data_IF_276704120994
#
_entry.id   IF_276704120994
#
_cell.length_a   1.000
_cell.length_b   1.000
_cell.length_c   1.000
_cell.angle_alpha   90.00
_cell.angle_beta   90.00
_cell.angle_gamma   90.00
#
_symmetry.space_group_name_H-M   'P 1'
#
loop_
_entity.id
_entity.type
_entity.pdbx_description
1 polymer ?
#
# COMPACT_ATOMS: atom_id res chain seq x y z
N UNK A 1 -1.53 11.99 48.00
CA UNK A 1 -1.18 11.38 46.56
C UNK A 1 -1.81 12.92 45.82
N UNK A 2 -0.69 14.02 45.54
CA UNK A 2 -1.31 15.05 45.02
C UNK A 2 -1.54 14.32 43.61
N UNK A 3 -3.04 14.41 42.66
CA UNK A 3 -2.89 13.72 41.46
C UNK A 3 -2.81 14.95 40.54
N UNK A 4 -2.05 15.43 39.82
CA UNK A 4 -1.76 16.55 39.00
C UNK A 4 -2.62 16.65 38.27
N UNK A 5 -3.61 17.89 38.34
CA UNK A 5 -4.89 17.95 37.58
C UNK A 5 -3.71 18.05 36.28
N UNK A 6 -4.38 17.27 35.25
CA UNK A 6 -3.33 17.43 33.63
C UNK A 6 -3.79 19.03 33.44
N UNK A 7 -2.93 19.58 32.91
CA UNK A 7 -3.20 21.37 32.18
C UNK A 7 -4.10 21.78 31.18
N UNK A 8 -4.83 22.08 31.91
CA UNK A 8 -6.11 23.02 31.21
C UNK A 8 -5.38 23.37 29.62
N UNK A 9 -5.86 22.78 28.39
CA UNK A 9 -5.52 23.11 27.45
C UNK A 9 -5.88 24.26 27.17
N UNK A 10 -5.21 25.29 26.31
CA UNK A 10 -5.22 26.95 25.71
C UNK A 10 -6.66 26.47 24.19
N UNK A 11 -7.03 27.44 24.33
CA UNK A 11 -8.52 27.25 23.35
C UNK A 11 -7.99 26.92 21.71
N UNK A 12 -6.80 27.41 21.30
CA UNK A 12 -5.80 27.22 20.00
C UNK A 12 -5.38 25.73 19.90
N UNK A 13 -4.77 25.45 21.47
CA UNK A 13 -4.62 23.84 21.50
C UNK A 13 -5.45 22.79 21.50
N UNK A 14 -6.38 23.04 22.55
CA UNK A 14 -7.52 22.60 22.65
C UNK A 14 -8.40 22.33 20.70
N UNK A 15 -8.36 23.06 19.95
CA UNK A 15 -9.10 22.87 18.39
C UNK A 15 -7.88 22.08 17.73
N UNK A 16 -6.91 22.67 17.91
CA UNK A 16 -5.49 21.94 17.15
C UNK A 16 -5.86 20.43 17.29
N UNK A 17 -5.73 20.10 18.99
CA UNK A 17 -5.78 18.59 19.36
C UNK A 17 -7.01 17.80 19.06
N UNK A 18 -8.19 18.31 18.78
CA UNK A 18 -9.57 17.49 18.63
C UNK A 18 -9.48 17.73 17.27
N UNK A 19 -8.78 18.45 16.29
CA UNK A 19 -8.77 17.92 14.70
C UNK A 19 -7.66 17.11 14.32
N UNK A 20 -6.96 16.82 15.46
CA UNK A 20 -6.02 15.62 15.00
C UNK A 20 -6.71 14.38 14.92
N UNK A 21 -7.62 14.23 16.74
CA UNK A 21 -8.02 12.82 16.57
C UNK A 21 -9.13 13.03 16.02
N UNK A 22 -9.94 13.63 15.63
CA UNK A 22 -11.18 13.61 14.50
C UNK A 22 -10.95 13.52 12.97
N UNK A 23 -9.36 13.36 12.37
CA UNK A 23 -8.97 13.02 11.20
C UNK A 23 -8.41 11.61 11.45
N UNK A 24 -8.63 10.93 12.74
CA UNK A 24 -7.94 9.06 12.81
C UNK A 24 -9.04 8.70 13.33
N UNK A 25 -9.91 9.38 13.49
CA UNK A 25 -11.25 8.11 13.99
C UNK A 25 -12.32 7.62 12.55
N UNK A 26 -12.17 6.70 12.78
CA UNK A 26 -13.47 5.89 11.82
C UNK A 26 -14.57 5.82 12.14
N UNK A 27 -14.84 5.69 13.57
CA UNK A 27 -16.27 5.94 13.74
C UNK A 27 -16.53 7.64 14.33
N UNK A 28 -17.90 7.68 14.16
CA UNK A 28 -18.57 8.40 15.29
C UNK A 28 -17.74 8.87 16.67
N UNK A 29 -16.89 9.61 17.24
CA UNK A 29 -16.31 9.66 18.46
C UNK A 29 -17.36 10.65 19.45
N UNK A 30 -17.75 9.78 20.18
CA UNK A 30 -18.55 10.37 21.62
C UNK A 30 -17.80 11.59 22.37
N UNK A 31 -18.33 12.55 22.74
CA UNK A 31 -17.66 13.66 23.53
C UNK A 31 -16.96 13.20 24.49
N UNK A 32 -17.77 12.03 25.58
CA UNK A 32 -16.91 11.61 26.34
C UNK A 32 -15.63 10.94 26.29
N UNK A 33 -15.77 10.15 25.41
CA UNK A 33 -14.46 9.49 24.42
C UNK A 33 -13.25 10.58 24.21
N UNK A 34 -13.74 11.78 23.78
CA UNK A 34 -12.63 12.58 23.20
C UNK A 34 -12.51 13.03 24.42
N UNK A 35 -13.06 13.84 25.63
CA UNK A 35 -12.65 14.39 26.53
C UNK A 35 -12.02 13.47 27.40
N UNK A 36 -11.81 12.35 27.79
CA UNK A 36 -11.00 11.67 28.33
C UNK A 36 -10.02 11.16 27.87
N UNK A 37 -9.58 11.28 26.46
CA UNK A 37 -8.37 10.87 25.69
C UNK A 37 -7.11 12.17 26.10
N UNK A 38 -8.17 13.69 26.07
CA UNK A 38 -7.32 14.81 26.22
C UNK A 38 -7.38 15.42 27.47
N UNK A 39 -8.24 14.36 28.69
CA UNK A 39 -8.09 15.39 29.75
C UNK A 39 -8.97 16.36 30.51
N UNK A 40 -9.73 16.68 29.09
CA UNK A 40 -10.68 18.30 29.23
C UNK A 40 -12.25 17.68 29.68
N UNK A 41 -12.91 19.10 30.65
CA UNK A 41 -14.00 18.60 30.77
C UNK A 41 -15.42 18.20 29.42
N UNK A 42 -15.89 17.50 29.65
CA UNK A 42 -16.75 17.41 28.69
C UNK A 42 -17.49 19.01 27.96
N UNK A 43 -18.23 19.53 28.53
CA UNK A 43 -18.78 20.46 28.32
C UNK A 43 -18.07 21.10 27.65
N UNK A 44 -16.93 21.33 27.48
CA UNK A 44 -15.83 22.43 27.11
C UNK A 44 -15.70 21.74 25.43
N UNK A 45 -15.52 20.52 25.89
CA UNK A 45 -14.82 20.07 24.47
C UNK A 45 -16.24 19.86 23.03
N UNK A 46 -17.89 19.79 24.13
CA UNK A 46 -18.34 19.96 23.04
C UNK A 46 -18.54 21.28 22.49
N UNK A 47 -18.54 22.08 23.63
CA UNK A 47 -18.57 23.70 23.08
C UNK A 47 -17.79 24.13 21.79
N UNK A 48 -16.33 23.48 22.43
CA UNK A 48 -15.64 23.61 21.29
C UNK A 48 -15.69 23.13 19.72
N UNK A 49 -16.02 21.84 19.76
CA UNK A 49 -17.02 21.24 18.59
C UNK A 49 -17.90 21.56 17.76
N UNK A 50 -18.80 22.43 18.33
CA UNK A 50 -19.46 22.99 17.93
C UNK A 50 -19.31 24.50 17.92
N UNK A 51 -18.56 25.11 17.73
CA UNK A 51 -17.40 26.54 17.18
C UNK A 51 -16.60 25.60 16.32
N UNK A 52 -15.78 24.51 16.18
CA UNK A 52 -15.20 24.29 15.16
C UNK A 52 -16.05 23.95 13.90
N UNK A 53 -17.34 23.42 14.28
CA UNK A 53 -18.57 23.67 13.14
C UNK A 53 -19.18 24.46 12.12
N UNK A 54 -18.62 25.28 13.02
CA UNK A 54 -18.99 26.58 12.57
C UNK A 54 -18.37 27.35 11.77
N UNK A 55 -16.84 27.18 12.23
CA UNK A 55 -15.80 28.32 11.31
C UNK A 55 -15.61 27.17 10.12
N UNK A 56 -15.85 25.63 10.43
CA UNK A 56 -15.80 25.13 9.15
C UNK A 56 -16.64 25.54 8.01
N UNK A 57 -18.08 25.72 8.31
CA UNK A 57 -18.97 25.98 7.96
C UNK A 57 -18.82 27.62 7.26
N UNK A 58 -18.50 28.22 7.96
CA UNK A 58 -18.31 29.92 7.36
C UNK A 58 -17.00 30.38 6.63
N UNK A 59 -16.09 29.39 6.62
CA UNK A 59 -14.95 28.92 5.27
C UNK A 59 -14.96 28.42 4.36
N UNK A 60 -16.51 27.72 4.11
CA UNK A 60 -16.90 27.31 3.34
C UNK A 60 -15.87 25.90 2.85
N UNK A 61 -15.83 25.54 3.92
CA UNK A 61 -14.75 23.97 3.85
C UNK A 61 -15.30 22.76 3.10
N UNK A 62 -14.07 22.29 2.32
CA UNK A 62 -14.88 20.75 2.31
C UNK A 62 -14.95 19.98 3.07
N UNK A 63 -14.69 19.90 4.02
CA UNK A 63 -14.95 19.44 4.96
C UNK A 63 -16.20 20.04 6.19
N UNK A 64 -17.10 18.94 6.41
CA UNK A 64 -18.00 19.46 7.01
C UNK A 64 -17.92 18.24 8.93
N UNK A 65 -18.06 18.85 9.70
CA UNK A 65 -18.21 18.49 11.43
C UNK A 65 -19.51 18.48 11.42
N UNK A 66 -19.74 16.61 11.60
CA UNK A 66 -20.91 16.86 12.31
C UNK A 66 -21.06 15.92 13.08
N UNK A 67 -22.32 15.92 14.44
CA UNK A 67 -22.92 14.94 15.28
C UNK A 67 -23.75 14.27 14.46
N UNK A 68 -23.51 12.81 14.61
CA UNK A 68 -24.30 11.44 14.68
C UNK A 68 -24.15 10.19 15.08
N UNK A 69 -24.96 10.11 15.29
CA UNK A 69 -24.85 8.28 16.02
C UNK A 69 -24.30 8.63 17.36
N UNK A 70 -24.88 9.67 18.21
CA UNK A 70 -24.23 9.92 19.52
C UNK A 70 -22.78 10.82 19.29
N UNK A 71 -22.08 10.72 18.67
CA UNK A 71 -20.34 11.08 18.38
C UNK A 71 -20.33 12.39 17.12
N UNK A 72 -19.31 12.49 17.08
CA UNK A 72 -18.40 13.81 16.09
C UNK A 72 -17.86 13.14 15.35
N UNK A 73 -17.68 13.35 13.86
CA UNK A 73 -16.35 12.96 12.99
C UNK A 73 -17.14 13.86 11.84
N UNK A 74 -15.69 13.70 11.30
CA UNK A 74 -15.36 14.69 10.07
C UNK A 74 -15.89 13.93 8.86
N UNK A 75 -16.73 14.64 7.70
CA UNK A 75 -17.15 14.23 6.79
C UNK A 75 -16.88 15.19 5.61
N UNK A 76 -16.67 14.63 3.88
CA UNK A 76 -16.72 15.80 3.10
C UNK A 76 -17.98 16.26 2.73
N UNK A 77 -18.07 17.50 2.36
CA UNK A 77 -19.47 18.06 2.06
C UNK A 77 -19.91 17.80 0.90
N UNK A 78 -21.44 17.54 0.80
CA UNK A 78 -22.26 16.63 -0.41
C UNK A 78 -21.92 17.65 -1.77
N UNK A 79 -21.68 18.59 -1.65
CA UNK A 79 -21.55 19.25 -2.87
C UNK A 79 -20.24 19.01 -3.99
N UNK A 80 -19.30 18.48 -2.88
CA UNK A 80 -17.86 18.11 -3.62
C UNK A 80 -17.97 16.32 -3.56
N UNK A 81 -18.78 15.80 -3.75
CA UNK A 81 -18.83 14.39 -4.11
C UNK A 81 -18.75 13.65 -5.07
N UNK A 82 -18.66 14.55 -6.00
CA UNK A 82 -18.21 14.24 -8.02
C UNK A 82 -16.79 14.07 -7.76
N UNK A 83 -16.24 14.95 -6.73
CA UNK A 83 -14.45 15.17 -7.14
C UNK A 83 -13.80 13.65 -6.28
N UNK A 84 -14.73 13.92 -5.32
CA UNK A 84 -14.15 12.42 -4.21
C UNK A 84 -14.69 11.50 -5.32
N UNK A 85 -15.76 11.12 -5.41
CA UNK A 85 -16.01 9.83 -6.15
C UNK A 85 -15.13 9.95 -7.83
N UNK A 86 -14.68 11.05 -8.45
CA UNK A 86 -13.57 10.55 -9.06
C UNK A 86 -12.42 10.29 -8.91
N UNK A 87 -12.39 10.70 -7.55
CA UNK A 87 -10.25 10.48 -6.96
C UNK A 87 -10.93 8.99 -6.07
N UNK A 88 -11.93 8.27 -5.79
CA UNK A 88 -11.75 7.19 -5.63
C UNK A 88 -11.94 6.18 -6.51
N UNK A 89 -12.78 6.45 -7.97
CA UNK A 89 -13.13 5.85 -9.32
C UNK A 89 -11.61 5.73 -9.76
N UNK A 90 -11.08 6.88 -10.32
CA UNK A 90 -9.74 7.24 -10.79
C UNK A 90 -8.40 6.27 -10.69
N UNK A 91 -8.50 6.09 -9.13
CA UNK A 91 -7.66 4.84 -8.14
C UNK A 91 -7.61 3.42 -8.69
N UNK A 92 -9.18 3.13 -9.22
CA UNK A 92 -10.01 1.96 -9.38
C UNK A 92 -10.20 1.61 -11.34
N UNK A 93 -9.61 2.57 -11.87
CA UNK A 93 -9.81 2.29 -13.41
C UNK A 93 -8.93 2.95 -14.61
N UNK A 94 -7.72 3.13 -14.12
CA UNK A 94 -6.17 3.31 -14.57
C UNK A 94 -6.71 1.61 -15.62
N UNK A 95 -6.73 1.69 -16.90
CA UNK A 95 -6.66 -0.17 -17.62
C UNK A 95 -5.18 -0.41 -17.07
N UNK A 96 -5.60 -1.75 -16.76
CA UNK A 96 -4.58 -2.62 -16.64
C UNK A 96 -3.28 -2.25 -17.61
N UNK A 97 -2.30 -2.04 -17.93
CA UNK A 97 -0.88 -1.98 -19.05
C UNK A 97 -0.92 -3.07 -19.36
N UNK A 98 -0.53 -3.51 -20.60
CA UNK A 98 -0.30 -4.44 -21.17
C UNK A 98 0.73 -5.79 -20.59
N UNK A 99 1.99 -5.32 -19.93
CA UNK A 99 2.42 -6.12 -19.13
C UNK A 99 1.49 -6.16 -17.82
N UNK A 100 0.76 -6.01 -17.19
CA UNK A 100 -0.06 -6.31 -16.26
C UNK A 100 -1.25 -7.45 -16.58
N UNK A 101 -1.72 -7.20 -17.25
CA UNK A 101 -2.42 -8.42 -18.23
C UNK A 101 -1.85 -9.74 -18.31
N UNK A 102 -1.01 -9.16 -19.10
CA UNK A 102 0.37 -10.63 -19.10
C UNK A 102 0.86 -11.02 -17.91
N UNK A 103 1.05 -10.51 -17.13
CA UNK A 103 1.21 -11.24 -15.21
C UNK A 103 0.14 -11.70 -14.98
N UNK A 104 -0.85 -10.89 -14.89
CA UNK A 104 -2.47 -11.13 -14.16
C UNK A 104 -2.78 -12.77 -15.17
N UNK A 105 -2.79 -12.92 -16.23
CA UNK A 105 -2.75 -14.01 -17.17
C UNK A 105 -2.12 -15.53 -16.20
N UNK A 106 -0.98 -15.26 -16.18
CA UNK A 106 0.52 -16.10 -16.01
C UNK A 106 -0.35 -16.81 -14.35
N UNK A 107 -0.82 -15.64 -13.11
CA UNK A 107 -1.37 -16.18 -12.37
C UNK A 107 -2.30 -16.82 -12.70
N UNK A 108 -3.31 -16.39 -13.28
CA UNK A 108 -4.93 -17.53 -13.47
C UNK A 108 -4.23 -18.29 -13.89
N UNK A 109 -3.70 -18.78 -14.61
CA UNK A 109 -3.70 -20.01 -15.22
C UNK A 109 -2.64 -21.44 -14.61
N UNK A 110 -1.91 -20.54 -13.90
CA UNK A 110 -0.67 -21.68 -12.73
C UNK A 110 -0.84 -20.93 -11.38
N UNK A 111 -1.91 -20.67 -11.24
CA UNK A 111 -2.24 -20.38 -9.72
C UNK A 111 -2.40 -22.43 -8.49
N UNK A 112 -1.70 -22.01 -7.68
CA UNK A 112 -0.90 -21.12 -6.85
C UNK A 112 0.27 -21.10 -7.50
N UNK A 113 0.91 -19.69 -7.70
CA UNK A 113 1.93 -19.93 -8.21
C UNK A 113 3.04 -18.67 -7.19
N UNK A 114 4.34 -18.79 -7.28
CA UNK A 114 5.08 -18.07 -6.50
C UNK A 114 5.80 -16.57 -7.31
N UNK A 115 6.12 -15.34 -6.71
CA UNK A 115 6.43 -14.33 -7.86
C UNK A 115 7.53 -14.50 -7.90
N UNK A 116 9.01 -15.63 -7.59
CA UNK A 116 10.00 -15.53 -8.38
C UNK A 116 9.40 -16.88 -9.70
N UNK A 117 8.82 -17.85 -10.01
CA UNK A 117 7.82 -18.20 -10.84
C UNK A 117 7.59 -16.98 -11.92
N UNK A 118 6.24 -16.53 -11.88
CA UNK A 118 5.99 -15.41 -12.55
C UNK A 118 6.97 -14.39 -13.18
N UNK A 119 8.04 -14.21 -12.94
CA UNK A 119 8.82 -13.50 -12.89
C UNK A 119 9.71 -13.92 -14.59
N UNK A 120 9.99 -15.04 -14.13
CA UNK A 120 10.95 -16.39 -14.77
C UNK A 120 9.78 -16.42 -15.84
N UNK A 121 8.49 -16.78 -15.93
CA UNK A 121 7.79 -17.19 -17.38
C UNK A 121 7.58 -16.22 -18.14
N UNK A 122 7.99 -14.45 -17.40
CA UNK A 122 7.47 -13.25 -18.01
C UNK A 122 9.00 -12.86 -18.65
N UNK A 123 10.36 -13.37 -17.93
CA UNK A 123 11.79 -12.93 -18.20
C UNK A 123 11.89 -11.66 -17.99
N UNK A 124 11.10 -10.89 -17.21
CA UNK A 124 11.16 -9.99 -16.51
C UNK A 124 10.72 -9.04 -15.24
N UNK A 125 11.38 -8.50 -14.50
CA UNK A 125 11.10 -8.02 -13.37
C UNK A 125 9.23 -7.87 -13.11
N UNK A 126 8.86 -8.40 -12.29
CA UNK A 126 7.40 -8.36 -11.89
C UNK A 126 6.94 -7.49 -10.59
N UNK A 127 7.95 -7.03 -9.76
CA UNK A 127 7.35 -6.81 -8.50
C UNK A 127 6.18 -5.61 -8.73
N UNK A 128 6.33 -4.36 -8.93
CA UNK A 128 5.40 -3.36 -9.27
C UNK A 128 4.32 -3.94 -9.64
N UNK A 129 3.78 -4.67 -10.79
CA UNK A 129 3.13 -5.28 -11.43
C UNK A 129 2.27 -6.51 -10.80
N UNK A 130 2.86 -6.81 -9.81
CA UNK A 130 2.54 -7.61 -8.60
C UNK A 130 1.85 -6.99 -7.25
N UNK A 131 2.86 -5.97 -7.17
CA UNK A 131 2.18 -5.30 -5.83
C UNK A 131 0.89 -4.80 -6.25
N UNK A 132 0.56 -4.14 -7.90
CA UNK A 132 -0.81 -3.29 -8.63
C UNK A 132 -1.46 -4.22 -8.92
N UNK A 133 -1.29 -5.76 -8.91
CA UNK A 133 -2.79 -6.41 -8.75
C UNK A 133 -3.14 -6.80 -7.68
N UNK A 134 -2.30 -7.23 -6.70
CA UNK A 134 -3.05 -7.33 -5.47
C UNK A 134 -3.76 -5.78 -4.50
N UNK A 135 -2.94 -5.01 -4.80
CA UNK A 135 -3.68 -3.77 -4.26
C UNK A 135 -5.20 -3.33 -5.24
N UNK A 136 -5.20 -4.07 -6.08
CA UNK A 136 -6.72 -4.17 -7.16
C UNK A 136 -7.24 -5.21 -6.18
N UNK A 137 -6.62 -6.16 -6.17
CA UNK A 137 -7.89 -7.47 -5.24
C UNK A 137 -7.85 -8.28 -6.46
N UNK A 138 -7.03 -8.15 -7.42
CA UNK A 138 -7.28 -8.96 -8.80
C UNK A 138 -6.64 -10.35 -8.47
N UNK A 139 -5.56 -10.39 -7.38
CA UNK A 139 -4.95 -11.59 -7.27
C UNK A 139 -5.04 -11.59 -5.26
N UNK A 140 -4.39 -12.59 -4.73
CA UNK A 140 -4.19 -12.52 -3.03
C UNK A 140 -3.13 -13.37 -3.16
N UNK A 141 -2.63 -13.37 -1.67
CA UNK A 141 -1.80 -14.54 -1.18
C UNK A 141 -2.56 -15.89 -1.16
N UNK A 142 -1.74 -17.07 -1.76
CA UNK A 142 -2.26 -18.16 -1.61
C UNK A 142 -1.85 -19.63 -0.86
N UNK A 143 -1.12 -18.91 0.16
CA UNK A 143 -0.28 -19.60 0.83
C UNK A 143 1.12 -19.19 1.03
N UNK A 144 2.13 -20.71 0.99
CA UNK A 144 3.58 -20.63 1.07
C UNK A 144 3.70 -22.16 0.14
N UNK A 145 5.10 -22.17 -0.73
CA UNK A 145 5.30 -22.62 -1.67
C UNK A 145 5.96 -24.06 -0.47
N UNK A 146 5.82 -25.40 -0.45
CA UNK A 146 6.14 -26.15 0.36
C UNK A 146 7.92 -26.69 0.49
N UNK A 147 8.18 -25.89 -0.92
CA UNK A 147 9.71 -26.95 -0.86
C UNK A 147 10.76 -25.47 -1.07
N UNK A 148 10.37 -24.00 -1.14
CA UNK A 148 10.98 -23.29 -0.94
C UNK A 148 10.63 -21.82 -0.20
N UNK A 149 9.56 -22.08 0.46
CA UNK A 149 9.03 -21.43 1.56
C UNK A 149 8.49 -20.12 0.95
N UNK A 150 8.46 -19.83 0.08
CA UNK A 150 7.87 -18.92 -0.93
C UNK A 150 6.64 -18.44 -0.53
N UNK A 151 6.23 -17.30 -0.76
CA UNK A 151 4.66 -16.71 -0.93
C UNK A 151 3.98 -17.58 -2.54
N UNK A 152 2.86 -17.76 -2.39
CA UNK A 152 1.83 -17.92 -4.00
C UNK A 152 0.82 -17.27 -3.46
N UNK A 153 0.58 -16.78 -4.93
CA UNK A 153 -0.48 -15.92 -4.93
C UNK A 153 -1.24 -16.83 -6.12
N UNK A 154 -2.82 -16.46 -5.76
CA UNK A 154 -3.92 -16.76 -6.96
C UNK A 154 -5.15 -15.61 -6.99
N UNK A 155 -5.76 -15.76 -8.19
CA UNK A 155 -6.88 -15.03 -8.48
C UNK A 155 -7.67 -14.91 -7.52
N UNK A 156 -8.68 -13.65 -7.35
CA UNK A 156 -9.73 -13.69 -6.41
C UNK A 156 -11.22 -13.82 -7.35
N UNK A 157 -12.59 -13.57 -6.47
CA UNK A 157 -13.34 -13.86 -6.68
C UNK A 157 -13.87 -12.54 -7.67
N UNK A 158 -13.22 -11.09 -7.40
CA UNK A 158 -12.93 -9.75 -8.27
C UNK A 158 -12.71 -9.96 -9.83
N UNK A 159 -11.60 -11.10 -9.67
CA UNK A 159 -11.08 -11.47 -11.23
C UNK A 159 -11.71 -11.92 -11.87
N UNK A 160 -12.63 -12.92 -11.69
CA UNK A 160 -13.93 -13.39 -12.08
C UNK A 160 -15.13 -12.86 -12.56
N UNK A 161 -15.33 -12.29 -11.22
CA UNK A 161 -16.47 -10.88 -11.85
C UNK A 161 -16.22 -9.88 -12.84
N UNK A 162 -15.26 -9.58 -12.96
CA UNK A 162 -14.38 -8.64 -14.15
C UNK A 162 -14.26 -9.83 -15.08
N UNK A 163 -14.07 -10.67 -15.61
CA UNK A 163 -14.19 -11.26 -16.78
C UNK A 163 -15.29 -11.68 -17.02
N UNK A 164 -16.46 -11.66 -15.92
CA UNK A 164 -17.56 -12.43 -16.41
C UNK A 164 -17.88 -13.93 -16.69
N UNK A 165 -16.69 -14.70 -15.35
CA UNK A 165 -17.20 -15.75 -15.34
C UNK A 165 -17.64 -16.29 -14.30
N UNK A 166 -17.73 -17.35 -14.20
CA UNK A 166 -18.81 -17.97 -12.88
C UNK A 166 -17.66 -18.57 -12.55
N UNK A 167 -16.40 -19.52 -13.00
CA UNK A 167 -15.43 -20.49 -12.19
C UNK A 167 -14.27 -20.02 -13.27
N UNK A 168 -12.91 -20.36 -12.58
CA UNK A 168 -11.86 -20.31 -13.61
C UNK A 168 -11.70 -21.92 -14.71
N UNK A 169 -12.55 -23.07 -14.10
CA UNK A 169 -12.55 -23.64 -15.39
C UNK A 169 -13.46 -23.01 -16.84
N UNK A 170 -13.88 -22.10 -16.55
CA UNK A 170 -14.38 -21.58 -17.63
C UNK A 170 -13.52 -20.75 -18.32
N UNK A 171 -11.99 -20.31 -18.03
CA UNK A 171 -11.10 -19.58 -18.88
C UNK A 171 -10.61 -20.99 -20.25
N UNK A 172 -10.40 -20.16 -21.35
CA UNK A 172 -10.03 -20.50 -22.30
C UNK A 172 -9.05 -21.44 -22.39
N UNK A 173 -9.03 -22.64 -22.83
CA UNK A 173 -7.82 -23.64 -22.68
C UNK A 173 -6.14 -22.77 -23.40
N UNK A 174 -5.52 -22.61 -22.45
CA UNK A 174 -3.59 -21.89 -23.24
C UNK A 174 -2.74 -22.60 -22.63
N UNK A 175 -3.06 -23.29 -21.72
CA UNK A 175 -2.48 -24.74 -21.26
C UNK A 175 -0.81 -24.97 -22.64
N UNK A 176 -1.23 -25.59 -23.28
CA UNK A 176 -0.34 -25.61 -24.39
C UNK A 176 1.25 -25.01 -25.00
N UNK A 177 1.06 -23.10 -24.70
CA UNK A 177 1.48 -22.13 -25.01
C UNK A 177 2.12 -21.62 -24.11
N UNK A 178 2.29 -21.97 -22.97
CA UNK A 178 3.17 -21.21 -21.88
C UNK A 178 4.23 -22.04 -21.70
N UNK A 179 5.46 -22.31 -21.50
CA UNK A 179 6.05 -23.00 -21.04
C UNK A 179 6.32 -23.93 -19.87
N UNK A 180 6.66 -24.80 -19.95
CA UNK A 180 6.39 -25.70 -18.59
C UNK A 180 7.56 -25.18 -17.25
N UNK A 181 7.03 -25.96 -16.39
CA UNK A 181 8.06 -25.23 -14.95
C UNK A 181 9.18 -25.95 -15.21
N UNK A 182 9.54 -27.52 -15.50
CA UNK A 182 10.12 -27.99 -15.62
C UNK A 182 11.72 -27.25 -16.32
N UNK A 183 11.17 -26.60 -17.46
CA UNK A 183 12.21 -26.36 -18.91
C UNK A 183 12.79 -25.38 -17.96
N UNK A 184 12.20 -24.10 -17.03
CA UNK A 184 12.52 -23.12 -16.41
C UNK A 184 13.35 -23.47 -15.42
N UNK A 185 13.43 -24.27 -14.57
CA UNK A 185 14.81 -24.62 -13.63
C UNK A 185 15.80 -25.01 -14.74
N UNK A 186 16.05 -25.79 -15.63
CA UNK A 186 17.05 -25.95 -16.74
C UNK A 186 17.45 -24.55 -17.56
N UNK A 187 17.09 -23.61 -17.12
CA UNK A 187 17.21 -22.03 -17.84
C UNK A 187 17.95 -21.38 -17.14
N UNK A 188 17.35 -21.66 -15.65
CA UNK A 188 17.88 -21.03 -14.13
C UNK A 188 19.75 -21.70 -14.32
N UNK A 189 19.69 -22.60 -14.19
CA UNK A 189 21.42 -23.05 -13.96
C UNK A 189 21.94 -22.94 -15.41
N UNK A 190 21.29 -22.62 -16.59
CA UNK A 190 22.27 -21.94 -17.53
C UNK A 190 22.40 -20.59 -17.83
N UNK A 191 22.01 -19.77 -17.33
CA UNK A 191 21.88 -18.22 -16.86
C UNK A 191 22.80 -17.90 -15.91
N UNK A 192 23.21 -18.85 -15.11
CA UNK A 192 24.29 -18.71 -13.92
C UNK A 192 25.82 -19.15 -14.21
N UNK A 193 25.37 -19.82 -15.52
CA UNK A 193 27.37 -20.12 -16.07
C UNK A 193 27.45 -19.34 -17.26
N UNK A 194 26.27 -18.36 -17.72
CA UNK A 194 26.87 -17.68 -18.40
C UNK A 194 27.50 -16.23 -17.91
N UNK A 195 29.08 -15.72 -18.41
CA UNK A 195 29.79 -14.71 -17.90
C UNK A 195 29.34 -13.73 -18.09
N UNK A 196 28.18 -13.20 -19.07
CA UNK A 196 28.12 -11.94 -19.26
C UNK A 196 26.78 -11.39 -18.06
N UNK A 197 26.24 -12.54 -17.63
CA UNK A 197 25.46 -12.21 -16.24
C UNK A 197 25.68 -12.36 -15.22
N UNK A 198 26.86 -13.13 -14.25
CA UNK A 198 27.54 -12.99 -13.40
C UNK A 198 28.08 -11.64 -13.36
N UNK A 199 28.30 -10.51 -13.69
CA UNK A 199 28.92 -8.97 -13.80
C UNK A 199 27.75 -8.31 -12.80
N UNK A 200 26.20 -8.77 -13.12
CA UNK A 200 25.40 -7.62 -12.40
C UNK A 200 24.93 -8.35 -11.11
N UNK A 201 25.03 -9.20 -10.08
CA UNK A 201 25.30 -9.92 -9.05
C UNK A 201 26.65 -9.26 -8.39
N UNK A 202 26.44 -8.15 -7.67
CA UNK A 202 27.87 -7.22 -7.57
C UNK A 202 28.27 -8.27 -5.81
N UNK A 203 29.66 -8.65 -6.62
CA UNK A 203 30.85 -9.05 -5.46
C UNK A 203 30.93 -7.32 -4.91
N UNK A 204 31.51 -7.63 -3.39
CA UNK A 204 32.27 -6.06 -3.37
C UNK A 204 33.73 -5.76 -3.84
N UNK A 205 33.72 -4.46 -4.63
CA UNK A 205 34.90 -4.40 -5.36
C UNK A 205 35.95 -4.70 -4.59
N UNK A 206 37.40 -5.42 -4.51
CA UNK A 206 38.87 -4.98 -3.58
C UNK A 206 39.46 -4.08 -3.58
N UNK A 207 39.19 -3.14 -2.39
CA UNK A 207 39.85 -2.39 -1.04
C UNK A 207 41.61 -2.28 -2.28
N UNK A 208 41.80 -1.37 -3.52
CA UNK A 208 43.07 -0.93 -3.67
C UNK A 208 44.07 -0.22 -2.72
N UNK A 209 44.63 -0.54 -1.94
CA UNK A 209 45.60 0.04 -1.08
C UNK A 209 46.37 1.62 -1.99
N UNK A 210 45.61 2.46 -1.37
CA UNK A 210 46.19 3.82 -1.72
C UNK A 210 47.81 3.73 -1.22
N UNK A 211 48.56 3.65 -2.39
CA UNK A 211 50.03 4.28 -1.98
C UNK A 211 50.10 5.69 -2.19
N UNK A 212 50.41 6.15 -1.27
CA UNK A 212 50.72 7.47 -1.07
C UNK A 212 52.09 7.78 -1.27
N UNK A 213 52.79 8.20 -2.80
CA UNK A 213 54.19 8.56 -3.02
C UNK A 213 54.07 9.64 -2.20
N UNK A 214 55.16 10.21 -0.90
CA UNK A 214 55.39 11.27 -0.63
C UNK A 214 56.95 11.78 -0.98
N UNK A 215 57.27 12.44 -2.12
CA UNK A 215 58.01 13.57 -2.69
C UNK A 215 58.69 13.92 -1.17
N UNK A 216 59.54 13.39 -0.51
CA UNK A 216 60.65 13.82 0.24
C UNK A 216 61.92 14.65 -0.27
N UNK A 217 61.62 15.72 -1.04
CA UNK A 217 63.29 16.36 -0.81
C UNK A 217 63.64 17.27 -0.23
N UNK A 218 64.81 17.10 -0.01
CA UNK A 218 65.51 18.33 0.49
C UNK A 218 65.69 18.63 2.13
N UNK A 219 66.55 18.49 2.17
CA UNK A 219 67.65 18.84 3.44
C UNK A 219 68.68 18.54 4.23
N UNK A 220 69.89 19.15 3.56
CA UNK A 220 71.46 18.85 4.23
C UNK A 220 72.70 18.66 2.91
#
# INVERSE_FOLDING_TARGET
MDVAEPPELEDGELGAVLEALLLVVDTPAPVEQLALAIEQPPYRVAAKLQAMAQEYTARDSGIDLREAGGGWRMYTRSRYAPYVERLLLDGARSKLTRAALETLAVVAYRQPVTRARVSAVRGVNVDAVMRTLVARGLITEAGTDPDTGAVTFATTELFLERLGLTSLADLPDIAPLLPDVDVIDDLSETLDEDPRFMKLSGAPAPEKPLSFDVDTDAHG
#
